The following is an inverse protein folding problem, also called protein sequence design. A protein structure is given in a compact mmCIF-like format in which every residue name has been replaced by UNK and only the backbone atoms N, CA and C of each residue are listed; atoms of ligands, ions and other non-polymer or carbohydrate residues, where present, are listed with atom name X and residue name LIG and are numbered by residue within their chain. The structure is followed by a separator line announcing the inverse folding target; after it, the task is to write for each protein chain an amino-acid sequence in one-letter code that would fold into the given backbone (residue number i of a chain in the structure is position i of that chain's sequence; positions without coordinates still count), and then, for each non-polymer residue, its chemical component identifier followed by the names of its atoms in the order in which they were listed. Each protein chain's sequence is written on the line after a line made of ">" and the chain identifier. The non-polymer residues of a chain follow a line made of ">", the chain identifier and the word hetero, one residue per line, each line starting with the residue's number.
data_IF_942727366958
#
_entry.id   IF_942727366958
#
_cell.length_a   1.000
_cell.length_b   1.000
_cell.length_c   1.000
_cell.angle_alpha   90.00
_cell.angle_beta   90.00
_cell.angle_gamma   90.00
#
_symmetry.space_group_name_H-M   'P 1'
#
loop_
_entity.id
_entity.type
_entity.pdbx_description
1 polymer ?
#
# COMPACT_ATOMS: atom_id res chain seq x y z
N UNK A 1 -16.18 18.93 -14.51
CA UNK A 1 -15.37 17.85 -15.14
C UNK A 1 -14.04 17.97 -15.70
N UNK A 2 -13.06 16.97 -14.51
CA UNK A 2 -12.18 17.40 -14.65
C UNK A 2 -11.53 16.67 -15.81
N UNK A 3 -10.82 17.06 -17.38
CA UNK A 3 -10.79 16.39 -18.32
C UNK A 3 -9.72 15.37 -18.37
N UNK A 4 -9.79 13.98 -18.64
CA UNK A 4 -9.11 12.80 -18.11
C UNK A 4 -7.68 13.07 -18.85
N UNK A 5 -7.04 13.28 -18.11
CA UNK A 5 -5.71 13.00 -18.38
C UNK A 5 -4.78 11.53 -18.81
N UNK A 6 -4.65 11.68 -19.79
CA UNK A 6 -3.85 10.80 -20.54
C UNK A 6 -1.90 10.59 -20.16
N UNK A 7 -1.85 9.50 -19.43
CA UNK A 7 -0.42 9.15 -18.87
C UNK A 7 0.34 8.23 -19.77
N UNK A 8 1.71 8.77 -19.50
CA UNK A 8 2.65 8.56 -20.64
C UNK A 8 4.01 8.08 -20.27
N UNK A 9 5.05 7.97 -20.67
CA UNK A 9 6.74 7.67 -20.63
C UNK A 9 7.01 8.65 -19.98
N UNK A 10 6.88 9.62 -19.65
CA UNK A 10 7.51 10.79 -18.70
C UNK A 10 6.68 11.24 -17.61
N UNK A 11 5.60 10.45 -17.59
CA UNK A 11 5.11 10.17 -15.94
C UNK A 11 5.35 9.32 -15.56
N UNK A 12 6.35 8.29 -15.31
CA UNK A 12 6.81 7.17 -14.88
C UNK A 12 8.36 7.53 -14.16
N UNK A 13 8.61 6.70 -13.12
CA UNK A 13 10.11 6.81 -12.77
C UNK A 13 10.43 5.74 -13.05
N UNK A 14 10.26 4.82 -14.11
CA UNK A 14 10.90 3.53 -14.35
C UNK A 14 10.03 3.01 -15.29
N UNK A 15 10.44 2.76 -16.47
CA UNK A 15 9.86 2.09 -17.78
C UNK A 15 10.49 1.18 -18.42
N UNK A 16 10.16 0.44 -19.22
CA UNK A 16 10.78 -0.75 -20.12
C UNK A 16 10.81 -2.75 -19.16
N UNK A 17 11.30 -3.25 -19.95
CA UNK A 17 11.46 -4.37 -19.07
C UNK A 17 12.18 -4.92 -17.88
N UNK A 18 13.12 -3.90 -17.62
CA UNK A 18 14.36 -3.66 -16.06
C UNK A 18 13.18 -2.79 -15.17
N UNK A 19 12.17 -2.73 -15.43
CA UNK A 19 11.62 -2.32 -14.20
C UNK A 19 10.38 -3.49 -13.40
N UNK A 20 10.72 -3.12 -12.49
CA UNK A 20 10.27 -4.03 -11.23
C UNK A 20 8.54 -3.46 -11.14
N UNK A 21 7.59 -4.19 -11.25
CA UNK A 21 6.02 -3.38 -11.08
C UNK A 21 5.54 -3.75 -9.67
N UNK A 22 5.62 -4.61 -9.44
CA UNK A 22 5.17 -5.34 -8.12
C UNK A 22 5.00 -4.57 -7.09
N UNK A 23 4.02 -4.39 -6.28
CA UNK A 23 3.83 -3.40 -5.43
C UNK A 23 3.90 -1.84 -5.54
N UNK A 24 3.51 -1.34 -7.11
CA UNK A 24 3.54 -0.32 -7.49
C UNK A 24 2.41 -0.01 -8.17
N UNK A 25 2.07 1.36 -8.48
CA UNK A 25 1.27 1.69 -9.07
C UNK A 25 1.77 2.44 -10.37
N UNK A 26 1.51 1.60 -11.70
CA UNK A 26 1.70 1.21 -12.83
C UNK A 26 0.98 1.85 -13.97
N UNK A 27 1.21 2.05 -14.73
CA UNK A 27 0.16 2.96 -16.04
C UNK A 27 0.17 1.76 -17.14
N UNK A 28 -0.87 1.83 -17.43
CA UNK A 28 -1.44 1.00 -18.76
C UNK A 28 -1.29 1.80 -20.46
N UNK A 29 -1.21 1.54 -21.33
CA UNK A 29 -1.61 1.94 -22.69
C UNK A 29 -3.49 1.96 -22.70
N UNK A 30 -2.93 2.96 -23.27
CA UNK A 30 -4.51 3.88 -23.22
C UNK A 30 -5.52 2.56 -24.08
N UNK A 31 -4.82 1.59 -24.78
CA UNK A 31 -5.81 0.80 -25.75
C UNK A 31 -5.81 -0.82 -24.96
N UNK A 32 -5.23 -0.66 -23.64
CA UNK A 32 -5.37 -1.95 -23.43
C UNK A 32 -6.47 -2.50 -22.24
N UNK A 33 -7.01 -1.16 -21.53
CA UNK A 33 -8.02 -1.03 -20.70
C UNK A 33 -9.42 -1.64 -21.25
N UNK A 34 -10.13 -1.99 -20.22
CA UNK A 34 -11.46 -2.42 -20.73
C UNK A 34 -12.45 -1.30 -21.36
N UNK A 35 -11.92 -0.13 -20.38
CA UNK A 35 -12.11 1.17 -20.33
C UNK A 35 -11.58 2.20 -21.21
N UNK A 36 -12.07 2.70 -22.25
CA UNK A 36 -11.60 3.97 -22.96
C UNK A 36 -10.54 4.67 -22.56
N UNK A 37 -10.19 4.67 -21.21
CA UNK A 37 -9.09 5.48 -21.24
C UNK A 37 -8.74 5.21 -19.46
N UNK A 38 -9.03 4.07 -18.67
CA UNK A 38 -8.07 4.07 -17.63
C UNK A 38 -7.24 3.39 -17.70
N UNK A 39 -5.97 3.42 -17.12
CA UNK A 39 -4.70 3.49 -17.08
C UNK A 39 -3.99 3.28 -15.98
N UNK A 40 -4.56 3.64 -14.57
CA UNK A 40 -3.58 3.21 -13.10
C UNK A 40 -4.36 2.22 -12.36
N UNK A 41 -3.32 1.30 -12.28
CA UNK A 41 -3.50 0.07 -11.68
C UNK A 41 -2.66 -0.07 -10.43
N UNK A 42 -2.83 -0.60 -9.14
CA UNK A 42 -2.07 -1.30 -8.55
C UNK A 42 -1.28 -2.43 -8.74
N UNK A 43 -0.15 -2.73 -8.86
CA UNK A 43 0.15 -3.96 -9.67
C UNK A 43 0.44 -5.51 -7.86
N UNK A 44 -0.25 -6.18 -8.25
CA UNK A 44 -0.24 -7.41 -6.77
C UNK A 44 0.59 -8.69 -6.90
N UNK A 45 1.49 -8.36 -8.04
CA UNK A 45 2.42 -9.71 -8.71
C UNK A 45 2.00 -10.13 -10.31
N UNK A 46 2.70 -11.51 -10.58
CA UNK A 46 2.55 -11.98 -11.71
C UNK A 46 3.62 -12.42 -12.40
N UNK A 47 3.71 -13.45 -13.17
CA UNK A 47 5.47 -14.18 -13.56
C UNK A 47 5.32 -13.00 -14.57
N UNK A 48 5.23 -11.80 -15.08
CA UNK A 48 5.47 -10.94 -15.79
C UNK A 48 5.97 -9.54 -14.90
N UNK A 49 5.89 -9.35 -13.60
CA UNK A 49 5.95 -8.58 -12.60
C UNK A 49 6.88 -7.98 -12.05
N UNK A 50 8.15 -8.69 -12.10
CA UNK A 50 9.78 -8.43 -11.89
C UNK A 50 10.25 -8.40 -12.85
N UNK A 51 11.36 -7.67 -12.37
CA UNK A 51 12.54 -6.88 -13.14
C UNK A 51 12.86 -7.99 -14.30
N UNK A 52 13.09 -7.73 -15.39
CA UNK A 52 13.46 -8.84 -16.66
C UNK A 52 12.76 -10.04 -16.08
N UNK A 53 11.30 -9.87 -15.87
CA UNK A 53 10.88 -11.49 -16.33
C UNK A 53 10.44 -11.69 -17.42
N UNK A 54 10.43 -13.40 -17.37
CA UNK A 54 10.84 -14.40 -18.81
C UNK A 54 8.64 -13.97 -19.41
N UNK A 55 8.33 -14.20 -17.61
CA UNK A 55 6.56 -14.13 -17.90
C UNK A 55 5.90 -13.15 -18.33
N UNK A 56 4.63 -13.10 -18.65
CA UNK A 56 4.23 -12.14 -19.35
C UNK A 56 2.73 -11.65 -18.08
N UNK A 57 2.34 -12.28 -17.38
CA UNK A 57 0.87 -12.24 -16.79
C UNK A 57 1.11 -10.93 -15.60
N UNK A 58 0.66 -10.31 -15.96
CA UNK A 58 0.73 -9.20 -14.74
C UNK A 58 -0.81 -9.22 -14.09
N UNK A 59 -1.02 -9.48 -12.34
CA UNK A 59 -2.15 -9.33 -11.42
C UNK A 59 -2.01 -7.82 -10.74
N UNK A 60 -3.10 -7.08 -10.83
CA UNK A 60 -3.36 -5.58 -10.47
C UNK A 60 -4.77 -5.56 -10.34
N UNK A 61 -4.76 -4.44 -9.46
CA UNK A 61 -6.33 -3.52 -8.77
C UNK A 61 -6.28 -2.39 -9.30
N UNK A 62 -7.52 -2.43 -10.39
CA UNK A 62 -7.86 -1.51 -10.70
C UNK A 62 -7.84 -0.29 -9.85
N UNK A 63 -7.39 0.99 -9.94
CA UNK A 63 -7.41 2.10 -9.55
C UNK A 63 -8.97 3.15 -8.94
N UNK A 64 -9.73 2.59 -9.85
CA UNK A 64 -10.84 3.25 -10.06
C UNK A 64 -12.37 2.63 -9.53
N UNK A 65 -12.43 1.31 -9.63
CA UNK A 65 -13.21 -0.02 -9.13
C UNK A 65 -12.79 -0.58 -8.23
N UNK A 66 -11.60 -0.74 -8.44
CA UNK A 66 -11.20 -1.50 -6.84
C UNK A 66 -11.35 -3.14 -7.73
N UNK A 67 -11.38 -3.00 -8.49
CA UNK A 67 -11.40 -4.61 -9.08
C UNK A 67 -10.53 -5.51 -9.50
N UNK A 68 -9.95 -6.65 -8.97
CA UNK A 68 -9.15 -7.87 -9.35
C UNK A 68 -8.69 -7.56 -10.89
N UNK A 69 -7.95 -7.15 -11.58
CA UNK A 69 -7.49 -7.76 -13.33
C UNK A 69 -6.36 -7.92 -13.28
N UNK A 70 -6.38 -9.09 -14.56
CA UNK A 70 -4.81 -9.87 -14.86
C UNK A 70 -4.93 -8.82 -16.68
N UNK A 71 -3.67 -9.00 -16.89
CA UNK A 71 -3.32 -8.04 -18.21
C UNK A 71 -1.66 -8.89 -18.10
N UNK A 72 -1.52 -8.14 -19.46
CA UNK A 72 0.00 -8.45 -19.87
C UNK A 72 1.44 -7.26 -19.57
N UNK A 73 2.34 -7.52 -19.66
CA UNK A 73 4.27 -6.84 -19.29
C UNK A 73 3.49 -5.60 -20.05
N UNK A 74 3.43 -6.18 -21.56
CA UNK A 74 3.81 -5.54 -22.89
C UNK A 74 2.80 -3.91 -23.06
N UNK A 75 1.59 -4.27 -21.95
CA UNK A 75 0.59 -3.29 -21.94
C UNK A 75 1.05 -2.38 -21.08
N UNK A 76 2.16 -2.42 -20.24
CA UNK A 76 2.49 -1.57 -19.11
C UNK A 76 3.68 -0.60 -19.93
N UNK A 77 2.82 0.26 -19.45
CA UNK A 77 4.07 1.86 -19.54
C UNK A 77 5.32 2.09 -19.30
N UNK A 78 5.12 1.75 -17.47
CA UNK A 78 6.10 2.03 -16.60
C UNK A 78 5.19 2.32 -15.18
N UNK A 79 6.04 2.29 -14.30
CA UNK A 79 5.71 2.98 -12.12
C UNK A 79 5.41 4.11 -12.48
N UNK A 80 4.54 4.68 -12.33
CA UNK A 80 3.41 5.90 -11.98
C UNK A 80 4.87 6.69 -10.63
N UNK A 81 5.09 7.92 -11.29
CA UNK A 81 5.60 8.82 -10.48
C UNK A 81 4.44 9.32 -9.14
N UNK A 82 4.72 8.63 -7.68
CA UNK A 82 4.08 8.68 -6.72
C UNK A 82 3.03 9.83 -7.06
N UNK A 83 3.83 11.37 -6.73
CA UNK A 83 3.19 12.42 -6.44
C UNK A 83 2.27 13.33 -7.82
N UNK A 84 1.60 11.72 -8.69
CA UNK A 84 0.87 11.80 -10.12
C UNK A 84 -0.57 11.51 -9.83
N UNK A 85 0.07 10.53 -8.93
CA UNK A 85 -1.17 9.89 -8.66
C UNK A 85 -2.61 10.71 -7.91
N UNK A 86 -4.02 10.98 -8.72
CA UNK A 86 -5.09 11.59 -8.08
C UNK A 86 -5.48 10.95 -6.87
N UNK A 87 -6.35 11.71 -6.06
CA UNK A 87 -7.07 11.67 -5.04
C UNK A 87 -7.77 10.04 -5.24
N UNK A 88 -8.63 10.28 -5.50
CA UNK A 88 -9.61 9.51 -6.07
C UNK A 88 -9.24 7.80 -5.85
N UNK A 89 -7.98 7.54 -6.99
CA UNK A 89 -6.91 6.54 -7.04
C UNK A 89 -6.29 6.03 -5.68
N UNK A 90 -5.78 7.37 -4.61
CA UNK A 90 -5.41 7.07 -3.81
C UNK A 90 -6.15 6.55 -2.82
N UNK A 91 -7.85 7.08 -2.61
CA UNK A 91 -8.51 6.75 -1.71
C UNK A 91 -8.90 5.43 -2.38
N UNK A 92 -8.63 4.90 -3.79
CA UNK A 92 -8.49 3.72 -3.82
C UNK A 92 -8.02 2.36 -3.39
N UNK A 93 -6.62 2.95 -3.74
CA UNK A 93 -5.25 2.68 -3.42
C UNK A 93 -5.46 2.17 -1.87
N UNK A 94 -6.20 3.14 -0.84
CA UNK A 94 -6.48 2.84 0.45
C UNK A 94 -6.41 1.90 1.16
N UNK A 95 -7.64 0.88 0.38
CA UNK A 95 -7.91 0.14 0.62
C UNK A 95 -7.55 -1.28 -0.01
N UNK A 96 -6.99 -1.12 -0.53
CA UNK A 96 -6.36 -2.47 -0.85
C UNK A 96 -5.37 -3.04 0.22
N UNK A 97 -5.30 -4.44 0.64
CA UNK A 97 -4.51 -5.11 1.57
C UNK A 97 -2.93 -5.55 0.92
N UNK A 98 -2.23 -5.67 2.06
CA UNK A 98 -0.57 -6.30 1.22
C UNK A 98 -0.69 -7.71 1.00
N UNK A 99 0.27 -7.40 -0.09
CA UNK A 99 0.60 -8.74 -0.62
C UNK A 99 0.92 -9.78 -0.28
N UNK A 100 0.20 -11.02 -0.28
CA UNK A 100 0.53 -11.84 0.61
C UNK A 100 -0.40 -11.80 1.73
N UNK A 101 -1.10 -10.72 1.98
CA UNK A 101 -2.32 -10.84 3.21
C UNK A 101 -2.95 -11.93 3.15
N UNK A 102 -3.81 -12.40 4.58
CA UNK A 102 -4.55 -13.76 4.86
C UNK A 102 -5.66 -13.41 4.48
N UNK A 103 -6.28 -14.12 4.02
CA UNK A 103 -7.93 -14.58 4.20
C UNK A 103 -8.61 -14.01 5.35
N UNK A 104 -9.84 -12.97 5.23
CA UNK A 104 -10.04 -12.62 6.69
C UNK A 104 -10.81 -13.94 7.36
N UNK A 105 -11.82 -14.47 6.73
CA UNK A 105 -12.58 -15.88 6.87
C UNK A 105 -11.70 -16.60 7.98
N UNK A 106 -12.29 -16.22 8.99
CA UNK A 106 -12.07 -17.28 10.31
C UNK A 106 -10.66 -16.11 10.92
N UNK A 107 -10.36 -15.51 11.22
CA UNK A 107 -9.65 -14.63 11.52
C UNK A 107 -10.26 -13.57 12.35
N UNK A 108 -9.22 -13.25 13.49
CA UNK A 108 -9.60 -12.43 13.96
C UNK A 108 -8.66 -11.01 13.51
N UNK A 109 -8.96 -10.04 12.87
CA UNK A 109 -7.64 -8.45 12.46
C UNK A 109 -7.66 -8.08 13.98
N UNK A 110 -5.80 -7.54 14.04
CA UNK A 110 -5.06 -7.23 15.27
C UNK A 110 -5.16 -5.88 14.95
N UNK A 111 -4.98 -5.45 13.77
CA UNK A 111 -4.70 -3.88 13.04
C UNK A 111 -5.71 -3.50 12.51
N UNK A 112 -6.11 -2.23 12.09
CA UNK A 112 -6.81 -1.66 11.38
C UNK A 112 -5.68 -0.37 10.35
N UNK A 113 -5.29 -0.36 9.09
CA UNK A 113 -5.06 0.58 8.63
C UNK A 113 -5.90 1.19 7.83
N UNK A 114 -5.40 2.99 8.02
CA UNK A 114 -5.98 4.08 7.76
C UNK A 114 -4.75 5.12 6.71
N UNK A 115 -5.24 5.63 5.87
CA UNK A 115 -4.83 6.36 4.65
C UNK A 115 -4.91 7.69 4.33
N UNK A 116 -4.71 8.53 4.42
CA UNK A 116 -5.07 10.05 4.71
C UNK A 116 -4.35 11.07 3.48
N UNK A 117 -5.50 11.53 2.29
CA UNK A 117 -5.20 12.98 1.52
C UNK A 117 -4.64 13.47 2.51
N UNK A 118 -4.22 15.09 1.79
CA UNK A 118 -3.96 15.99 2.51
C UNK A 118 -4.69 17.42 2.90
N UNK A 119 -6.09 17.08 2.67
CA UNK A 119 -7.33 17.32 2.72
C UNK A 119 -7.67 17.22 4.04
N UNK A 120 -7.22 15.84 4.72
CA UNK A 120 -7.94 14.67 5.55
C UNK A 120 -8.85 14.09 5.09
N UNK A 121 -9.21 13.67 3.68
CA UNK A 121 -10.07 12.93 3.48
C UNK A 121 -9.61 11.56 3.24
N UNK A 122 -10.54 10.63 3.86
CA UNK A 122 -10.00 9.10 3.40
C UNK A 122 -11.00 8.26 3.53
N UNK A 123 -10.75 6.93 2.91
CA UNK A 123 -11.90 5.70 2.64
C UNK A 123 -11.92 5.15 3.96
N UNK A 124 -12.52 3.74 3.84
CA UNK A 124 -13.14 3.17 5.09
C UNK A 124 -11.41 2.32 5.47
N UNK A 125 -11.02 1.94 6.51
CA UNK A 125 -10.27 1.54 7.06
C UNK A 125 -9.55 -0.33 6.85
N UNK A 126 -8.95 -0.42 6.66
CA UNK A 126 -7.86 -2.00 6.17
C UNK A 126 -8.01 -2.69 7.04
N UNK A 127 -8.64 -4.21 7.53
CA UNK A 127 -8.10 -5.23 8.47
C UNK A 127 -6.75 -5.74 7.99
N UNK A 128 -6.31 -5.86 9.02
CA UNK A 128 -4.70 -6.46 9.29
C UNK A 128 -4.42 -7.64 10.19
N UNK A 129 -4.66 -8.89 9.66
CA UNK A 129 -4.14 -10.14 11.20
C UNK A 129 -3.23 -10.03 11.99
N UNK A 130 -2.21 -9.25 11.49
CA UNK A 130 -0.78 -9.69 12.39
C UNK A 130 -0.06 -8.26 12.24
N UNK A 131 1.10 -7.94 12.90
CA UNK A 131 2.15 -6.62 12.50
C UNK A 131 2.80 -6.81 11.59
N UNK A 132 2.76 -8.06 10.52
CA UNK A 132 3.72 -8.08 9.40
C UNK A 132 2.76 -6.91 8.33
N UNK A 133 1.84 -7.81 8.40
CA UNK A 133 0.46 -7.34 7.42
C UNK A 133 0.39 -5.85 7.97
N UNK A 134 0.57 -5.19 8.93
CA UNK A 134 0.45 -4.09 9.49
C UNK A 134 1.18 -3.13 8.61
N UNK A 135 2.67 -3.65 8.68
CA UNK A 135 3.55 -2.88 8.64
C UNK A 135 4.07 -2.72 6.58
N UNK A 136 3.39 -4.09 6.56
CA UNK A 136 3.87 -4.34 4.62
C UNK A 136 2.37 -2.99 3.91
N UNK A 137 1.16 -2.84 4.77
CA UNK A 137 0.60 -1.72 4.56
C UNK A 137 1.32 -0.31 4.88
N UNK A 138 1.84 -0.27 5.34
CA UNK A 138 2.26 1.42 6.01
C UNK A 138 3.20 1.51 4.43
N UNK A 139 4.25 0.64 4.56
CA UNK A 139 5.30 0.72 3.54
C UNK A 139 4.38 0.83 1.86
N UNK A 140 3.52 -0.15 1.52
CA UNK A 140 2.96 -0.25 0.40
C UNK A 140 2.37 1.66 0.45
N UNK A 141 1.60 2.29 1.41
CA UNK A 141 0.54 3.04 1.37
C UNK A 141 1.56 4.80 1.00
N UNK A 142 2.77 4.72 2.28
CA UNK A 142 3.74 5.72 2.04
C UNK A 142 4.43 6.36 0.92
N UNK A 143 4.36 6.19 0.06
CA UNK A 143 4.79 6.79 -0.92
C UNK A 143 3.74 7.70 -1.81
N UNK A 144 2.48 7.52 -1.22
CA UNK A 144 1.23 7.91 -2.30
C UNK A 144 0.54 8.67 -0.92
N UNK A 145 0.24 8.42 0.39
CA UNK A 145 -0.42 8.89 1.00
C UNK A 145 0.47 10.05 1.58
N UNK A 146 -0.46 11.12 2.04
CA UNK A 146 -0.17 12.29 2.84
C UNK A 146 0.23 11.83 4.45
N UNK A 147 -0.54 10.62 4.77
CA UNK A 147 -0.52 10.32 6.44
C UNK A 147 -1.23 8.86 6.15
N UNK A 148 -0.25 8.26 6.66
CA UNK A 148 -1.15 6.72 7.15
C UNK A 148 -0.68 6.40 8.32
N UNK A 149 -1.78 5.65 9.00
CA UNK A 149 -1.95 5.30 10.54
C UNK A 149 -2.44 3.88 10.69
N UNK A 150 -1.65 3.11 11.64
CA UNK A 150 -2.63 1.80 12.71
C UNK A 150 -3.14 1.94 13.76
N UNK A 151 -3.97 1.60 13.84
CA UNK A 151 -4.64 1.12 15.17
C UNK A 151 -4.45 0.16 15.62
N UNK A 152 -4.52 -0.36 16.83
CA UNK A 152 -4.90 -1.99 17.67
C UNK A 152 -6.17 -2.47 17.47
N UNK A 153 -6.48 -3.30 18.43
CA UNK A 153 -8.11 -3.92 18.17
C UNK A 153 -8.57 -3.11 19.06
N UNK A 154 -8.18 -2.21 20.33
CA UNK A 154 -8.72 -1.11 21.10
C UNK A 154 -8.84 0.14 20.34
N UNK A 155 -8.71 0.10 18.60
CA UNK A 155 -8.83 2.07 18.08
C UNK A 155 -7.62 2.61 18.44
N UNK A 156 -6.88 1.86 19.41
CA UNK A 156 -5.69 3.03 19.96
C UNK A 156 -4.74 3.16 18.60
N UNK A 157 -3.89 4.46 18.26
CA UNK A 157 -3.31 4.60 17.71
C UNK A 157 -1.83 4.04 17.85
N UNK A 158 -0.91 2.93 17.24
CA UNK A 158 -0.07 2.27 17.40
C UNK A 158 1.18 2.67 16.54
N UNK A 159 0.83 3.17 15.33
CA UNK A 159 2.04 3.52 14.22
C UNK A 159 1.29 4.68 13.48
N UNK A 160 1.76 5.74 13.22
CA UNK A 160 1.87 6.94 12.21
C UNK A 160 2.83 7.42 11.56
N UNK A 161 2.80 7.62 10.11
CA UNK A 161 3.66 8.41 9.06
C UNK A 161 2.80 9.45 8.67
N UNK A 162 3.39 10.03 8.48
CA UNK A 162 3.17 11.17 7.69
C UNK A 162 4.45 12.18 6.77
N UNK A 163 3.63 12.43 5.77
CA UNK A 163 4.99 13.27 4.73
C UNK A 163 5.93 12.16 4.26
N UNK A 164 5.71 10.35 4.87
CA UNK A 164 6.92 10.13 4.44
C UNK A 164 8.21 9.74 6.07
N UNK A 165 7.16 10.33 7.10
CA UNK A 165 7.75 10.79 8.38
C UNK A 165 7.97 9.97 9.16
N UNK A 166 8.03 9.08 10.16
CA UNK A 166 7.23 8.40 11.65
C UNK A 166 7.06 9.45 12.43
N UNK A 167 6.11 9.42 12.43
CA UNK A 167 5.30 10.90 13.90
C UNK A 167 4.88 10.31 15.02
N UNK A 168 4.66 8.68 14.86
CA UNK A 168 4.47 7.89 16.13
C UNK A 168 4.46 6.15 15.67
N UNK A 169 4.81 5.58 16.97
CA UNK A 169 5.22 6.15 18.60
C UNK A 169 6.60 6.82 18.40
N UNK A 170 6.92 8.02 19.36
CA UNK A 170 7.72 8.93 19.31
C UNK A 170 8.95 8.08 19.85
N UNK A 171 10.17 8.42 19.69
CA UNK A 171 11.28 8.00 20.27
C UNK A 171 11.32 7.35 21.98
N UNK A 172 10.74 8.39 22.54
CA UNK A 172 10.41 8.72 24.13
C UNK A 172 9.13 6.92 24.50
N UNK A 173 8.45 7.03 23.50
CA UNK A 173 7.38 6.17 23.55
C UNK A 173 8.28 4.81 23.50
N UNK A 174 9.03 4.66 22.07
CA UNK A 174 9.39 3.56 22.18
C UNK A 174 10.49 2.78 23.06
N UNK A 175 11.44 4.37 23.68
CA UNK A 175 12.13 3.70 24.50
C UNK A 175 11.28 3.29 25.95
N UNK A 176 10.07 3.80 26.16
CA UNK A 176 9.22 3.59 27.14
C UNK A 176 8.66 1.71 27.46
N UNK A 177 8.39 1.29 26.25
CA UNK A 177 7.56 -0.16 25.46
C UNK A 177 9.09 -0.84 25.96
N UNK A 178 10.22 -0.20 25.11
CA UNK A 178 11.39 -1.40 25.48
C UNK A 178 11.36 -1.28 27.09
N UNK A 179 11.73 -0.45 27.87
CA UNK A 179 12.17 -0.65 29.38
C UNK A 179 11.05 -1.48 30.40
N UNK A 180 9.55 -1.18 29.82
CA UNK A 180 8.20 -2.07 30.55
C UNK A 180 8.81 -3.58 30.22
N UNK A 181 9.49 -3.84 29.50
CA UNK A 181 9.90 -5.58 28.67
C UNK A 181 10.87 -6.06 30.07
N UNK A 182 11.65 -5.36 30.83
CA UNK A 182 12.30 -6.17 31.71
C UNK A 182 11.78 -6.27 33.14
N UNK A 183 10.74 -5.40 33.56
CA UNK A 183 9.85 -5.85 34.83
C UNK A 183 9.06 -6.80 34.78
N UNK A 184 9.59 -8.14 35.07
CA UNK A 184 8.32 -9.01 34.84
C UNK A 184 9.32 -10.58 35.33
N UNK A 185 10.88 -10.01 35.93
CA UNK A 185 11.29 -11.44 36.89
C UNK A 185 12.54 -10.54 38.30
N UNK A 186 11.42 -10.83 39.15
CA UNK A 186 11.61 -10.40 40.43
C UNK A 186 12.73 -11.93 41.25
N UNK A 187 14.11 -11.61 41.27
CA UNK A 187 14.54 -12.76 41.73
C UNK A 187 13.83 -13.50 42.53
N UNK A 188 13.09 -15.02 42.38
CA UNK A 188 12.71 -16.10 43.52
C UNK A 188 14.04 -15.98 44.44
N UNK A 189 14.04 -15.16 45.20
CA UNK A 189 14.58 -15.13 46.34
C UNK A 189 13.77 -16.31 47.82
N UNK A 190 14.09 -17.34 47.87
CA UNK A 190 14.58 -17.87 49.05
C UNK A 190 13.32 -18.25 50.09
N UNK A 191 13.17 -19.58 50.52
CA UNK A 191 13.16 -20.25 52.11
C UNK A 191 12.90 -21.92 51.51
#
# INVERSE_FOLDING_TARGET
>A
MSGKRIFSEEDCVETGSACSLQGKVIVLKPEAGNESSQQLYYCTGGSGAAANALGLSVFMVNLRNGEFERGFRRDVIGVLKPELLPDEEKLQLSQVRPIGALPLEGKQPQYSGYSFLEDGRYAAGVWLCNEKEAMDYVEMQKPYQHRVMLCDSNDFCVWEVKDGVLVYPTKEEMEQRSSGQTCGMGPAGFS
#
